data_IF_911821661274
#
_entry.id   IF_911821661274
#
_cell.length_a   1.000
_cell.length_b   1.000
_cell.length_c   1.000
_cell.angle_alpha   90.00
_cell.angle_beta   90.00
_cell.angle_gamma   90.00
#
_symmetry.space_group_name_H-M   'P 1'
#
loop_
_entity.id
_entity.type
_entity.pdbx_description
1 polymer ?
#
# COMPACT_ATOMS: atom_id res chain seq x y z
N UNK A 1 -27.84 -15.87 10.45
CA UNK A 1 -27.67 -17.38 11.64
C UNK A 1 -26.45 -18.06 12.05
N UNK A 2 -26.02 -17.89 12.89
CA UNK A 2 -24.77 -18.17 13.43
C UNK A 2 -24.65 -19.98 13.18
N UNK A 3 -23.80 -20.65 12.07
CA UNK A 3 -23.25 -21.71 12.21
C UNK A 3 -22.16 -22.08 13.21
N UNK A 4 -22.00 -23.51 13.61
CA UNK A 4 -20.69 -24.05 14.40
C UNK A 4 -19.15 -23.29 13.52
N UNK A 5 -19.50 -23.13 12.75
CA UNK A 5 -18.15 -22.80 12.06
C UNK A 5 -17.62 -21.93 11.83
N UNK A 6 -18.14 -20.61 12.27
CA UNK A 6 -17.94 -19.14 12.46
C UNK A 6 -18.78 -18.43 11.37
N UNK A 7 -19.35 -19.04 10.22
CA UNK A 7 -20.05 -18.51 9.05
C UNK A 7 -21.48 -18.26 8.90
N UNK A 8 -21.06 -16.44 8.94
CA UNK A 8 -22.18 -16.08 8.39
C UNK A 8 -23.12 -15.52 7.46
N UNK A 9 -24.50 -16.15 7.78
CA UNK A 9 -25.52 -16.13 6.67
C UNK A 9 -26.88 -15.86 6.56
N UNK A 10 -26.70 -14.03 5.69
CA UNK A 10 -28.13 -13.98 6.28
C UNK A 10 -29.04 -14.03 4.82
N UNK A 11 -30.40 -13.89 4.77
CA UNK A 11 -31.24 -14.04 3.94
C UNK A 11 -31.33 -12.37 2.97
N UNK A 12 -30.51 -12.24 1.89
CA UNK A 12 -31.03 -11.14 1.40
C UNK A 12 -31.72 -10.91 0.42
N UNK A 13 -32.71 -9.74 0.29
CA UNK A 13 -33.84 -9.79 -1.24
C UNK A 13 -33.07 -10.00 -2.31
N UNK A 14 -33.28 -10.38 -3.65
CA UNK A 14 -32.75 -10.10 -4.76
C UNK A 14 -31.58 -9.22 -5.06
N UNK A 15 -31.08 -9.00 -5.67
CA UNK A 15 -29.75 -8.08 -6.19
C UNK A 15 -28.89 -7.19 -5.10
N UNK A 16 -28.76 -7.88 -3.66
CA UNK A 16 -28.33 -7.73 -2.48
C UNK A 16 -27.26 -8.80 -1.96
N UNK A 17 -26.30 -8.55 -1.44
CA UNK A 17 -25.03 -9.13 -0.83
C UNK A 17 -25.19 -8.91 0.60
N UNK A 18 -24.81 -10.13 1.59
CA UNK A 18 -24.52 -9.56 2.97
C UNK A 18 -22.70 -9.03 2.38
N UNK A 19 -22.49 -8.26 3.26
CA UNK A 19 -21.36 -7.43 3.57
C UNK A 19 -21.20 -7.36 5.06
N UNK A 20 -19.53 -7.21 5.18
CA UNK A 20 -19.67 -7.21 6.44
C UNK A 20 -18.57 -7.94 6.87
N UNK A 21 -18.35 -8.08 8.47
CA UNK A 21 -17.62 -8.96 9.00
C UNK A 21 -17.52 -8.94 10.64
N UNK A 22 -17.13 -9.65 11.90
CA UNK A 22 -17.12 -9.28 13.14
C UNK A 22 -16.62 -8.28 13.53
N UNK A 23 -15.97 -7.37 12.86
CA UNK A 23 -15.14 -6.25 13.02
C UNK A 23 -16.14 -5.01 12.82
N UNK A 24 -17.66 -4.91 12.20
CA UNK A 24 -18.30 -4.09 11.57
C UNK A 24 -19.37 -4.50 11.72
N UNK A 25 -20.49 -4.28 11.64
CA UNK A 25 -21.79 -4.94 10.88
C UNK A 25 -21.98 -5.71 10.45
N UNK A 26 -22.97 -6.22 10.35
CA UNK A 26 -23.65 -7.81 9.09
C UNK A 26 -24.50 -7.04 8.27
N UNK A 27 -24.78 -6.35 7.15
CA UNK A 27 -26.20 -5.82 6.57
C UNK A 27 -25.88 -6.58 5.04
N UNK A 28 -27.09 -6.65 4.46
CA UNK A 28 -27.07 -6.77 3.05
C UNK A 28 -27.59 -5.50 1.91
N UNK A 29 -26.93 -4.89 1.49
CA UNK A 29 -26.46 -4.27 0.34
C UNK A 29 -26.47 -4.48 -0.62
N UNK A 30 -27.34 -3.44 -1.40
CA UNK A 30 -27.33 -3.35 -3.06
C UNK A 30 -26.13 -3.71 -4.32
N UNK A 31 -26.25 -3.75 -4.81
CA UNK A 31 -25.36 -4.29 -6.06
C UNK A 31 -24.77 -2.16 -5.93
N UNK A 32 -23.66 -2.05 -6.36
CA UNK A 32 -23.13 -0.70 -6.27
C UNK A 32 -22.91 0.05 -4.94
N UNK A 33 -23.24 -0.85 -3.62
CA UNK A 33 -22.87 -0.29 -2.20
C UNK A 33 -21.84 -1.40 -1.77
N UNK A 34 -21.67 -0.37 -0.74
CA UNK A 34 -20.43 -1.19 0.38
C UNK A 34 -21.00 -0.54 1.64
N UNK A 35 -20.63 -1.91 2.53
CA UNK A 35 -20.74 -1.86 4.11
C UNK A 35 -19.99 -0.38 4.73
N UNK A 36 -20.38 0.10 5.24
CA UNK A 36 -19.52 1.91 5.53
C UNK A 36 -19.30 2.15 6.67
N UNK A 37 -18.65 2.94 7.36
CA UNK A 37 -18.72 3.75 8.97
C UNK A 37 -17.74 3.24 9.75
N UNK A 38 -17.68 3.46 10.98
CA UNK A 38 -17.21 3.28 11.87
C UNK A 38 -18.06 3.08 13.28
N UNK A 39 -17.40 2.05 14.41
CA UNK A 39 -17.76 2.16 15.86
C UNK A 39 -18.34 3.06 16.50
N UNK A 40 -18.07 4.29 16.28
CA UNK A 40 -18.67 6.02 16.54
C UNK A 40 -20.16 6.06 16.14
N UNK A 41 -20.07 6.58 15.04
CA UNK A 41 -21.24 6.71 14.17
C UNK A 41 -22.19 5.09 13.40
N UNK A 42 -21.93 3.98 13.57
CA UNK A 42 -22.35 3.25 13.24
C UNK A 42 -21.75 2.47 11.55
N UNK A 43 -22.30 1.42 11.61
CA UNK A 43 -22.01 0.90 9.84
C UNK A 43 -23.61 1.16 9.09
N UNK A 44 -23.56 1.51 8.07
CA UNK A 44 -24.68 1.96 6.62
C UNK A 44 -24.28 1.32 5.22
N UNK A 45 -25.12 0.54 4.37
CA UNK A 45 -24.66 0.73 2.87
C UNK A 45 -24.63 1.97 2.51
N UNK A 46 -24.16 2.51 1.47
CA UNK A 46 -23.70 3.43 0.79
C UNK A 46 -23.23 3.53 -0.14
N UNK A 47 -23.51 3.89 -1.32
CA UNK A 47 -22.73 3.84 -2.64
C UNK A 47 -21.45 3.66 -2.95
N UNK A 48 -20.75 2.88 -3.77
CA UNK A 48 -19.19 2.81 -3.39
C UNK A 48 -18.60 4.43 -3.58
N UNK A 49 -17.40 4.09 -2.99
CA UNK A 49 -17.23 5.46 -2.93
C UNK A 49 -17.93 6.59 -1.73
N UNK A 50 -18.53 6.09 -0.70
CA UNK A 50 -19.19 7.11 0.44
C UNK A 50 -19.29 6.44 1.51
N UNK A 51 -18.89 6.96 2.45
CA UNK A 51 -19.23 6.92 4.01
C UNK A 51 -20.14 7.16 4.82
N UNK A 52 -20.24 6.52 5.35
CA UNK A 52 -21.50 6.73 6.56
C UNK A 52 -21.10 8.05 7.79
N UNK A 53 -21.39 9.08 7.87
CA UNK A 53 -21.12 9.57 9.02
C UNK A 53 -21.85 9.87 10.21
N UNK A 54 -23.01 8.32 10.17
CA UNK A 54 -24.11 8.65 11.30
C UNK A 54 -25.43 9.31 11.04
N UNK A 55 -25.87 9.88 10.28
CA UNK A 55 -26.48 10.71 9.88
C UNK A 55 -27.19 10.20 8.28
N UNK A 56 -25.90 10.53 7.24
CA UNK A 56 -26.03 9.71 5.68
C UNK A 56 -25.01 9.50 5.16
N UNK A 57 -25.15 9.09 4.07
CA UNK A 57 -24.15 8.66 3.32
C UNK A 57 -23.66 9.87 2.46
N UNK A 58 -22.39 10.53 2.90
CA UNK A 58 -20.73 11.78 2.03
C UNK A 58 -19.64 11.50 1.71
N UNK A 59 -19.05 12.13 1.41
CA UNK A 59 -17.72 12.37 0.91
C UNK A 59 -16.99 11.17 1.97
N UNK A 60 -16.26 10.44 1.23
CA UNK A 60 -15.49 9.49 2.50
C UNK A 60 -14.14 10.58 2.71
N UNK A 61 -14.13 10.60 4.20
CA UNK A 61 -12.46 11.61 4.26
C UNK A 61 -11.60 10.91 3.63
N UNK A 62 -10.77 11.66 3.45
CA UNK A 62 -8.93 11.27 2.48
C UNK A 62 -8.00 10.95 3.85
N UNK A 63 -7.51 10.76 2.95
CA UNK A 63 -5.73 10.92 4.08
C UNK A 63 -5.45 9.64 5.64
N UNK A 64 -6.58 8.49 5.50
CA UNK A 64 -6.84 8.16 6.58
C UNK A 64 -7.60 8.43 7.90
N UNK A 65 -8.25 9.85 7.62
CA UNK A 65 -9.37 10.66 8.05
C UNK A 65 -10.82 9.53 8.28
N UNK A 66 -11.24 9.60 9.96
CA UNK A 66 -12.61 9.11 9.88
C UNK A 66 -13.90 10.26 9.87
N UNK A 67 -15.22 10.08 9.42
CA UNK A 67 -15.68 10.98 9.34
C UNK A 67 -16.57 11.22 10.90
N UNK A 68 -16.61 12.05 11.75
CA UNK A 68 -17.19 12.15 13.07
C UNK A 68 -18.25 13.12 12.68
N UNK A 69 -19.50 13.28 13.33
CA UNK A 69 -19.84 14.35 13.29
C UNK A 69 -19.99 15.61 12.29
N UNK A 70 -20.05 14.73 10.65
CA UNK A 70 -19.82 15.82 9.95
C UNK A 70 -18.55 16.59 9.59
N UNK A 71 -17.31 16.32 10.27
CA UNK A 71 -16.39 16.61 10.11
C UNK A 71 -15.32 15.06 9.97
N UNK A 72 -14.12 15.52 9.05
CA UNK A 72 -12.91 14.75 8.76
C UNK A 72 -11.99 14.52 9.97
N UNK A 73 -12.19 14.17 10.52
CA UNK A 73 -10.82 13.97 12.09
C UNK A 73 -10.33 12.72 11.91
N UNK A 74 -9.24 12.93 12.70
CA UNK A 74 -8.22 11.38 12.76
C UNK A 74 -8.46 10.79 13.67
N UNK A 75 -8.97 8.97 13.56
CA UNK A 75 -9.14 8.27 14.36
C UNK A 75 -8.61 8.11 15.76
N UNK A 76 -9.39 7.76 16.98
CA UNK A 76 -8.50 7.69 18.03
C UNK A 76 -7.19 6.74 18.03
N UNK A 77 -6.31 7.98 18.69
CA UNK A 77 -4.69 7.27 19.19
C UNK A 77 -3.72 7.98 17.85
N UNK A 78 -4.42 8.79 17.09
CA UNK A 78 -3.88 9.38 16.19
C UNK A 78 -3.73 10.78 15.94
N UNK A 79 -2.89 11.57 15.31
CA UNK A 79 -2.69 12.83 15.40
C UNK A 79 -2.44 13.38 13.53
N UNK A 80 -3.50 14.93 13.46
CA UNK A 80 -3.34 15.08 12.60
C UNK A 80 -1.06 15.43 12.11
N UNK A 81 -1.47 15.05 10.55
CA UNK A 81 -0.06 15.27 10.09
C UNK A 81 0.05 16.59 8.91
N UNK A 82 1.25 17.05 8.70
CA UNK A 82 1.43 17.95 8.41
C UNK A 82 0.68 18.16 6.70
N UNK A 83 1.02 17.02 6.10
CA UNK A 83 0.01 17.21 4.96
C UNK A 83 -0.69 16.52 4.72
N UNK A 84 -1.62 16.97 6.21
CA UNK A 84 -3.11 16.54 6.02
C UNK A 84 -3.94 15.37 6.47
N UNK A 85 -2.75 14.11 6.65
CA UNK A 85 -3.20 12.97 7.34
C UNK A 85 -3.30 12.88 8.42
N UNK A 86 -3.16 11.49 9.23
CA UNK A 86 -3.35 11.22 10.37
C UNK A 86 -2.15 10.27 10.75
N UNK A 87 -1.18 10.53 11.57
CA UNK A 87 0.39 9.87 11.93
C UNK A 87 -0.94 9.01 12.98
N UNK A 88 0.34 7.95 12.71
CA UNK A 88 0.06 6.83 13.64
C UNK A 88 0.27 6.52 14.89
N UNK A 89 -0.27 5.75 15.63
CA UNK A 89 -0.50 5.97 16.86
C UNK A 89 1.14 5.98 17.80
N UNK A 90 1.34 6.05 18.84
CA UNK A 90 2.73 6.95 19.35
C UNK A 90 3.50 5.26 19.78
N UNK A 91 4.39 5.52 19.33
CA UNK A 91 5.18 3.74 19.49
C UNK A 91 5.25 2.92 18.50
N UNK A 92 4.32 2.98 17.48
CA UNK A 92 3.73 2.15 16.55
C UNK A 92 5.32 2.34 15.53
N UNK A 93 6.14 1.43 14.88
CA UNK A 93 6.95 1.37 14.55
C UNK A 93 7.13 0.31 13.32
N UNK A 94 7.02 1.06 11.79
CA UNK A 94 7.01 -0.46 10.81
C UNK A 94 8.30 -0.97 11.06
N UNK A 95 9.29 -0.90 11.01
CA UNK A 95 10.83 -1.14 11.03
C UNK A 95 11.26 -0.37 9.44
N UNK A 96 10.44 0.58 8.51
CA UNK A 96 10.67 0.74 7.54
C UNK A 96 11.39 2.32 7.58
N UNK A 97 12.28 2.97 7.07
CA UNK A 97 12.48 4.55 6.96
C UNK A 97 12.67 4.86 5.66
N UNK A 98 12.41 6.13 5.33
CA UNK A 98 13.47 6.91 4.17
C UNK A 98 14.42 7.58 4.27
N UNK A 99 15.42 7.06 5.75
CA UNK A 99 16.26 7.90 5.52
C UNK A 99 17.41 7.09 5.42
N UNK A 100 18.00 7.04 4.14
CA UNK A 100 19.49 6.59 3.45
C UNK A 100 19.12 5.13 3.40
N UNK A 101 18.33 4.15 3.88
CA UNK A 101 18.17 2.64 3.46
C UNK A 101 17.12 2.63 2.02
N UNK A 102 17.81 1.32 1.48
CA UNK A 102 16.85 0.73 -0.26
C UNK A 102 16.42 -0.51 0.76
N UNK A 103 15.73 -0.72 -0.07
CA UNK A 103 14.67 -2.01 -0.10
C UNK A 103 14.50 -2.77 -1.42
N UNK A 104 14.80 -3.88 -1.35
CA UNK A 104 13.87 -4.91 -2.15
C UNK A 104 12.76 -5.74 -1.50
N UNK A 105 11.78 -5.92 -2.48
CA UNK A 105 10.55 -6.51 -2.16
C UNK A 105 10.59 -8.36 -2.74
N UNK A 106 10.02 -8.96 -1.99
CA UNK A 106 9.38 -10.18 -2.72
C UNK A 106 8.02 -10.49 -2.30
N UNK A 107 7.65 -10.94 -3.04
CA UNK A 107 6.45 -11.57 -3.20
C UNK A 107 5.91 -13.20 -2.93
N UNK A 108 4.17 -13.14 -2.88
CA UNK A 108 4.10 -14.54 -2.17
C UNK A 108 4.28 -15.79 -3.32
N UNK A 109 4.83 -15.46 -4.97
CA UNK A 109 5.07 -16.13 -5.09
C UNK A 109 6.35 -16.45 -5.53
N UNK A 110 7.14 -16.24 -4.14
CA UNK A 110 8.54 -16.13 -4.09
C UNK A 110 9.63 -15.59 -5.03
N UNK A 111 8.78 -14.79 -6.21
CA UNK A 111 10.13 -13.76 -7.14
C UNK A 111 9.99 -12.37 -6.27
N UNK A 112 11.16 -11.70 -7.18
CA UNK A 112 11.23 -10.61 -6.61
C UNK A 112 10.84 -9.37 -7.57
N UNK A 113 10.62 -8.61 -6.99
CA UNK A 113 9.67 -7.36 -7.35
C UNK A 113 10.73 -6.70 -8.16
N UNK A 114 10.45 -6.25 -9.57
CA UNK A 114 11.64 -5.90 -10.59
C UNK A 114 11.19 -5.10 -11.92
N UNK A 115 11.64 -4.35 -12.51
CA UNK A 115 11.31 -4.09 -13.90
C UNK A 115 11.55 -4.82 -14.89
N UNK A 116 10.46 -4.90 -15.52
CA UNK A 116 11.11 -5.95 -17.43
C UNK A 116 11.15 -4.48 -18.01
N UNK A 117 12.04 -4.92 -18.62
CA UNK A 117 12.67 -3.59 -19.84
C UNK A 117 12.05 -3.90 -21.00
N UNK A 118 11.66 -4.97 -21.40
CA UNK A 118 10.59 -5.37 -22.29
C UNK A 118 9.61 -5.05 -22.56
N UNK A 119 8.99 -5.63 -21.64
CA UNK A 119 7.61 -5.33 -21.14
C UNK A 119 7.05 -3.54 -20.54
N UNK A 120 7.86 -3.07 -19.65
CA UNK A 120 7.81 -1.49 -19.33
C UNK A 120 7.42 -1.79 -18.47
N UNK A 121 7.22 -2.82 -17.51
CA UNK A 121 6.59 -2.53 -16.18
C UNK A 121 7.00 -3.22 -14.85
N UNK A 122 6.73 -3.01 -13.38
CA UNK A 122 6.80 -4.06 -12.91
C UNK A 122 5.84 -4.94 -12.62
N UNK A 123 7.09 -6.17 -12.31
CA UNK A 123 5.95 -7.27 -12.39
C UNK A 123 7.11 -8.41 -10.62
N UNK A 124 6.69 -9.14 -10.52
CA UNK A 124 7.34 -10.02 -9.68
C UNK A 124 7.23 -11.48 -10.44
N UNK A 125 8.96 -11.62 -11.10
CA UNK A 125 8.72 -13.11 -12.31
C UNK A 125 9.90 -13.28 -11.76
N UNK A 126 10.58 -14.23 -12.33
CA UNK A 126 12.03 -15.04 -12.77
C UNK A 126 13.51 -13.79 -13.41
N UNK A 127 14.22 -13.75 -12.55
CA UNK A 127 15.34 -12.60 -13.30
C UNK A 127 15.96 -12.96 -14.25
N UNK A 128 16.22 -12.42 -15.31
CA UNK A 128 16.70 -12.23 -16.57
C UNK A 128 17.12 -10.89 -17.38
N UNK A 129 17.52 -11.05 -18.44
CA UNK A 129 18.57 -9.47 -18.80
C UNK A 129 17.60 -8.48 -18.59
N UNK A 130 15.81 -9.24 -19.26
CA UNK A 130 15.12 -8.62 -19.16
C UNK A 130 14.40 -7.58 -17.66
N UNK A 131 14.00 -8.80 -17.07
CA UNK A 131 13.26 -8.74 -15.90
C UNK A 131 15.11 -8.33 -14.55
N UNK A 132 14.63 -7.14 -14.03
CA UNK A 132 15.97 -7.28 -13.17
C UNK A 132 15.05 -7.00 -11.52
N UNK A 133 15.81 -7.54 -10.70
CA UNK A 133 15.46 -7.03 -9.66
C UNK A 133 15.55 -4.85 -9.28
N UNK A 134 14.24 -4.98 -8.57
CA UNK A 134 13.93 -3.28 -8.14
C UNK A 134 15.16 -3.29 -6.69
N UNK A 135 14.99 -1.72 -6.43
CA UNK A 135 15.96 -1.50 -5.26
C UNK A 135 15.40 -0.39 -5.27
N UNK A 136 14.84 0.12 -4.15
CA UNK A 136 13.67 0.80 -3.60
C UNK A 136 14.18 1.92 -2.96
N UNK A 137 13.53 3.20 -2.97
CA UNK A 137 13.91 3.98 -1.85
C UNK A 137 12.57 4.77 -1.57
N UNK A 138 12.17 4.38 -0.28
CA UNK A 138 10.78 5.54 -0.30
C UNK A 138 11.65 6.95 0.39
N UNK A 139 10.10 7.79 -0.51
CA UNK A 139 10.19 9.51 -0.35
C UNK A 139 9.03 9.93 -0.17
N UNK A 140 9.27 11.04 0.91
CA UNK A 140 7.84 11.72 1.18
C UNK A 140 8.46 13.19 0.42
N UNK A 141 9.17 12.96 -0.44
CA UNK A 141 8.81 14.45 -1.25
C UNK A 141 10.15 13.86 -2.56
N UNK A 142 10.00 14.87 -3.41
CA UNK A 142 10.92 14.82 -4.69
C UNK A 142 12.45 14.79 -4.16
N UNK A 143 12.99 14.87 -3.42
CA UNK A 143 14.12 15.35 -2.74
C UNK A 143 14.89 13.85 -1.79
N UNK A 144 13.91 13.28 -1.51
CA UNK A 144 13.73 12.12 -1.04
C UNK A 144 14.80 12.39 0.36
N UNK A 145 14.20 13.56 1.10
CA UNK A 145 14.72 13.83 2.29
C UNK A 145 14.59 12.34 3.42
N UNK A 146 15.61 12.58 3.91
CA UNK A 146 15.82 11.82 5.33
C UNK A 146 14.60 12.04 6.52
N UNK A 147 13.46 11.16 6.34
CA UNK A 147 12.38 11.13 7.38
C UNK A 147 12.78 9.80 8.24
N UNK A 148 12.43 9.40 9.28
CA UNK A 148 12.84 8.47 10.23
C UNK A 148 12.40 7.64 9.92
N UNK A 149 10.98 7.45 9.58
CA UNK A 149 9.58 6.48 9.46
C UNK A 149 8.58 6.40 8.46
N UNK A 150 8.69 5.36 7.98
CA UNK A 150 7.95 5.06 7.12
C UNK A 150 6.37 4.23 7.61
N UNK A 151 5.59 4.74 7.93
CA UNK A 151 4.35 4.16 8.89
C UNK A 151 3.08 3.84 7.71
N UNK A 152 1.93 3.06 8.04
CA UNK A 152 0.62 3.17 7.87
C UNK A 152 0.11 4.46 7.53
N UNK A 153 -0.59 4.93 6.48
CA UNK A 153 -1.13 6.34 6.56
C UNK A 153 -0.01 7.09 6.31
N UNK A 154 1.30 6.73 5.86
CA UNK A 154 2.31 7.56 5.43
C UNK A 154 2.62 8.08 3.50
N UNK A 155 2.22 8.91 3.17
CA UNK A 155 1.57 8.75 2.01
C UNK A 155 3.47 9.30 1.22
N UNK A 156 3.84 8.08 0.55
CA UNK A 156 5.59 7.54 0.24
C UNK A 156 5.70 7.20 -1.64
N UNK A 157 6.34 8.14 -1.99
CA UNK A 157 6.84 7.83 -3.34
C UNK A 157 7.93 6.59 -3.60
N UNK A 158 7.88 6.26 -4.69
CA UNK A 158 8.50 4.96 -4.60
C UNK A 158 10.06 4.96 -5.55
N UNK A 159 11.12 5.23 -5.00
CA UNK A 159 11.87 5.51 -6.47
C UNK A 159 12.68 4.37 -6.44
N UNK A 160 13.51 3.94 -8.02
CA UNK A 160 13.83 2.93 -7.88
C UNK A 160 15.12 3.40 -8.60
N UNK A 161 15.97 2.80 -7.86
CA UNK A 161 17.80 3.31 -7.82
C UNK A 161 18.49 2.52 -8.94
N UNK A 162 17.85 1.23 -9.32
CA UNK A 162 18.39 0.37 -9.94
C UNK A 162 18.13 1.00 -11.27
N UNK A 163 19.54 1.14 -12.03
CA UNK A 163 19.62 1.68 -13.34
C UNK A 163 19.74 1.05 -14.61
N UNK A 164 19.22 1.41 -15.46
CA UNK A 164 19.12 0.98 -16.99
C UNK A 164 20.23 0.28 -17.54
N UNK A 165 20.78 -0.50 -17.90
CA UNK A 165 21.87 -1.04 -18.44
C UNK A 165 22.94 0.59 -19.91
N UNK A 166 21.73 1.04 -20.33
CA UNK A 166 21.95 2.23 -21.39
C UNK A 166 22.11 3.49 -21.39
N UNK A 167 21.57 3.67 -20.29
CA UNK A 167 21.13 5.58 -20.32
C UNK A 167 21.82 6.09 -18.73
N UNK A 168 21.99 7.20 -18.76
CA UNK A 168 22.38 7.73 -17.67
C UNK A 168 21.50 8.05 -16.27
N UNK A 169 21.87 7.79 -15.41
CA UNK A 169 21.30 7.85 -14.14
C UNK A 169 20.58 9.37 -13.55
N UNK A 170 19.48 8.67 -13.76
CA UNK A 170 18.47 9.71 -13.33
C UNK A 170 17.02 8.89 -11.98
N UNK A 171 16.55 9.67 -11.18
CA UNK A 171 15.90 8.73 -10.35
C UNK A 171 14.39 8.13 -11.42
N UNK A 172 14.05 7.22 -11.03
CA UNK A 172 12.85 6.65 -11.76
C UNK A 172 12.03 6.37 -10.73
N UNK A 173 10.68 6.47 -10.72
CA UNK A 173 9.84 6.58 -9.93
C UNK A 173 8.61 5.65 -10.56
N UNK A 174 8.17 4.64 -9.22
CA UNK A 174 6.82 3.96 -10.11
C UNK A 174 6.28 4.97 -10.19
N UNK A 175 5.70 4.63 -11.62
CA UNK A 175 4.41 5.23 -11.99
C UNK A 175 2.87 5.36 -11.38
N UNK A 176 2.40 6.37 -11.55
CA UNK A 176 0.36 6.30 -10.84
C UNK A 176 0.00 6.24 -12.14
N UNK A 177 -0.29 4.71 -12.56
CA UNK A 177 -1.30 4.51 -13.69
C UNK A 177 -2.22 3.53 -12.91
N UNK A 178 -3.58 3.99 -13.51
CA UNK A 178 -4.83 3.33 -13.48
C UNK A 178 -5.16 2.44 -14.76
N UNK A 179 -6.98 1.88 -14.13
CA UNK A 179 -7.60 1.39 -14.72
C UNK A 179 -7.09 0.44 -16.36
N UNK A 180 -6.21 -0.33 -15.67
CA UNK A 180 -5.80 -1.35 -16.09
C UNK A 180 -4.11 -1.63 -16.91
N UNK A 181 -3.81 -0.76 -16.45
CA UNK A 181 -2.33 0.00 -16.94
C UNK A 181 -1.43 -0.81 -16.14
N UNK A 182 -0.36 -1.53 -15.77
CA UNK A 182 1.21 -1.54 -15.05
C UNK A 182 2.01 -0.92 -14.67
N UNK A 183 1.80 -0.98 -13.63
CA UNK A 183 2.66 0.02 -12.75
C UNK A 183 3.97 0.03 -13.43
N UNK A 184 4.60 1.02 -14.19
CA UNK A 184 5.78 1.71 -14.99
C UNK A 184 6.68 2.45 -14.30
N UNK A 185 7.66 2.92 -15.29
CA UNK A 185 8.55 3.71 -14.61
C UNK A 185 8.34 5.34 -15.08
N UNK A 186 8.76 6.46 -14.43
CA UNK A 186 8.55 7.59 -14.76
C UNK A 186 9.55 8.30 -14.39
N UNK A 187 10.68 9.25 -15.38
CA UNK A 187 11.31 10.17 -14.30
C UNK A 187 10.82 11.51 -13.44
N UNK A 188 9.32 11.69 -14.36
CA UNK A 188 8.87 12.94 -13.44
C UNK A 188 8.33 12.84 -12.00
N UNK A 189 8.31 13.29 -10.82
CA UNK A 189 8.11 13.27 -9.52
C UNK A 189 6.03 13.01 -9.66
N UNK A 190 6.04 13.87 -10.36
CA UNK A 190 4.46 14.48 -10.33
C UNK A 190 3.35 13.30 -11.24
N UNK A 191 4.38 12.60 -12.02
CA UNK A 191 3.66 11.35 -12.36
C UNK A 191 3.63 10.32 -11.26
N UNK A 192 4.59 10.13 -10.36
CA UNK A 192 5.47 8.97 -9.61
C UNK A 192 3.83 8.35 -8.82
N UNK A 193 3.49 7.26 -8.27
CA UNK A 193 2.37 6.73 -7.39
C UNK A 193 2.53 7.19 -6.00
N UNK A 194 1.28 7.08 -5.60
CA UNK A 194 1.49 7.73 -4.11
C UNK A 194 1.18 6.35 -3.43
N UNK A 195 1.94 5.84 -2.60
CA UNK A 195 1.57 4.26 -1.57
C UNK A 195 1.74 4.66 -0.55
N UNK A 196 1.04 3.52 0.13
CA UNK A 196 1.08 3.25 2.07
C UNK A 196 1.51 1.65 2.11
N UNK A 197 2.47 1.55 3.16
CA UNK A 197 3.18 0.70 3.20
C UNK A 197 2.83 -0.01 4.74
N UNK A 198 1.86 -1.01 4.95
CA UNK A 198 1.54 -1.42 6.06
C UNK A 198 1.93 -2.61 6.51
N UNK A 199 2.71 -2.44 7.99
CA UNK A 199 3.32 -3.84 8.58
C UNK A 199 2.39 -4.85 8.88
N UNK A 200 2.32 -5.72 8.53
CA UNK A 200 1.28 -6.93 8.95
C UNK A 200 2.61 -8.34 10.13
N UNK A 201 1.94 -8.91 10.92
CA UNK A 201 2.18 -9.59 11.40
C UNK A 201 3.32 -10.84 10.36
N UNK A 202 4.27 -11.34 11.63
CA UNK A 202 5.58 -12.56 10.84
C UNK A 202 6.36 -11.79 9.47
N UNK A 203 6.80 -10.25 9.71
CA UNK A 203 7.40 -9.78 9.13
C UNK A 203 7.26 -9.14 7.09
N UNK A 204 5.74 -9.59 7.04
CA UNK A 204 5.33 -9.47 5.89
C UNK A 204 4.80 -7.89 6.02
N UNK A 205 4.54 -7.26 4.91
CA UNK A 205 3.70 -5.66 4.69
C UNK A 205 3.14 -6.38 3.64
N UNK A 206 1.81 -5.29 3.50
CA UNK A 206 0.78 -5.25 2.94
C UNK A 206 1.49 -3.55 2.03
N UNK A 207 1.45 -3.77 0.64
CA UNK A 207 2.21 -2.86 -0.32
C UNK A 207 0.90 -2.09 -0.71
N UNK A 208 0.38 -1.21 -0.44
CA UNK A 208 -0.76 -0.72 -1.26
C UNK A 208 -0.70 1.15 -1.71
N UNK A 209 -1.64 1.55 -2.10
CA UNK A 209 -2.00 2.53 -2.85
C UNK A 209 -2.27 3.40 -2.06
N UNK A 210 -2.01 5.00 -1.64
CA UNK A 210 -2.59 5.89 -0.21
C UNK A 210 -4.09 6.02 -0.35
N UNK A 211 -4.27 6.22 -1.39
CA UNK A 211 -6.16 6.61 -1.67
C UNK A 211 -6.65 5.37 -2.58
N UNK A 212 -5.93 4.62 -2.90
CA UNK A 212 -6.19 3.95 -4.14
C UNK A 212 -6.03 2.47 -3.25
N UNK A 213 -6.30 0.72 -4.28
CA UNK A 213 -5.77 0.07 -3.89
C UNK A 213 -4.30 -0.27 -4.66
N UNK A 214 -3.90 -1.07 -4.35
CA UNK A 214 -2.94 -2.24 -5.41
C UNK A 214 -3.27 -3.28 -5.48
N UNK A 215 -3.45 -4.05 -6.66
CA UNK A 215 -3.08 -5.63 -7.25
C UNK A 215 -2.57 -5.65 -8.23
N UNK A 216 -2.26 -7.10 -8.54
CA UNK A 216 -2.28 -7.97 -9.66
C UNK A 216 -2.78 -7.92 -10.46
N UNK A 217 -2.48 -7.07 -11.58
CA UNK A 217 -3.33 -7.37 -12.89
C UNK A 217 -3.82 -8.64 -14.11
N UNK A 218 -2.79 -9.03 -14.02
CA UNK A 218 -2.65 -10.64 -14.35
C UNK A 218 -1.88 -12.00 -13.87
N UNK A 219 -1.73 -12.85 -14.60
CA UNK A 219 -0.69 -14.01 -14.36
C UNK A 219 0.40 -13.81 -14.16
N UNK A 220 0.85 -12.74 -15.15
CA UNK A 220 2.61 -12.52 -14.52
C UNK A 220 2.87 -11.50 -13.60
N UNK A 221 1.85 -11.54 -12.57
CA UNK A 221 1.85 -10.64 -11.77
C UNK A 221 2.68 -9.09 -11.69
N UNK A 222 1.96 -8.65 -13.08
CA UNK A 222 2.58 -7.12 -13.13
C UNK A 222 1.02 -6.38 -11.60
N UNK A 223 1.71 -5.29 -11.35
CA UNK A 223 0.70 -4.19 -10.33
C UNK A 223 -0.02 -3.48 -11.42
N UNK A 224 -1.12 -2.49 -10.34
CA UNK A 224 -2.20 -1.74 -11.09
C UNK A 224 -2.87 -1.14 -9.97
N UNK A 225 -3.11 -0.14 -10.17
CA UNK A 225 -3.53 0.63 -9.30
C UNK A 225 -5.05 0.54 -9.76
N UNK A 226 -6.23 0.34 -8.21
CA UNK A 226 -7.47 -0.26 -8.20
C UNK A 226 -8.18 0.47 -7.49
N UNK A 227 -9.57 0.73 -7.86
CA UNK A 227 -10.66 1.50 -7.14
C UNK A 227 -10.81 0.69 -5.87
N UNK A 228 -10.72 -0.38 -5.47
CA UNK A 228 -10.70 -0.79 -4.36
C UNK A 228 -9.28 -0.70 -3.16
N UNK A 229 -9.75 0.22 -2.26
CA UNK A 229 -9.05 1.19 -1.28
C UNK A 229 -8.04 0.28 -0.19
N UNK A 230 -8.98 -1.21 -0.35
CA UNK A 230 -8.49 -1.83 0.84
C UNK A 230 -7.22 -2.75 -0.15
N UNK A 231 -7.44 -2.82 -1.38
CA UNK A 231 -6.65 -4.22 -1.91
C UNK A 231 -5.03 -3.32 -1.57
N UNK A 232 -4.59 -4.48 -1.53
CA UNK A 232 -2.78 -4.19 -1.27
C UNK A 232 -2.25 -5.76 -1.64
N UNK A 233 -0.97 -6.01 -1.81
CA UNK A 233 -0.61 -6.84 -2.54
C UNK A 233 0.86 -7.40 -1.03
N UNK A 234 0.62 -8.63 -0.46
CA UNK A 234 1.18 -8.90 0.59
C UNK A 234 2.97 -8.96 -0.02
N UNK A 235 3.70 -8.75 1.05
CA UNK A 235 5.59 -8.69 0.50
C UNK A 235 6.22 -8.55 0.99
N UNK A 236 7.36 -9.27 1.27
CA UNK A 236 8.60 -9.22 2.06
C UNK A 236 9.39 -8.19 1.64
N UNK A 237 9.68 -7.18 2.87
CA UNK A 237 10.81 -5.98 1.99
C UNK A 237 11.91 -6.21 3.23
N UNK A 238 13.06 -6.35 2.17
CA UNK A 238 13.92 -6.44 3.04
C UNK A 238 15.03 -5.16 2.61
N UNK A 239 15.88 -5.06 3.79
CA UNK A 239 17.00 -3.78 3.56
C UNK A 239 18.06 -4.59 2.84
N UNK A 240 18.38 -3.71 2.03
CA UNK A 240 19.69 -4.11 0.84
C UNK A 240 20.86 -2.87 0.69
N UNK A 241 22.22 -2.61 0.89
CA UNK A 241 22.93 -1.82 0.22
C UNK A 241 22.00 -0.89 -0.94
N UNK A 242 22.40 0.47 -0.51
CA UNK A 242 21.67 1.33 -1.28
C UNK A 242 22.95 1.42 -2.74
N UNK A 243 24.03 1.34 -2.31
CA UNK A 243 25.35 0.97 -3.10
C UNK A 243 26.16 -0.16 -2.75
N UNK A 244 26.19 -1.20 -3.31
CA UNK A 244 27.24 -2.20 -3.18
C UNK A 244 28.56 -1.77 -3.09
N UNK A 245 29.39 -1.06 -3.23
CA UNK A 245 30.92 -0.71 -3.34
C UNK A 245 31.29 0.45 -1.99
N UNK A 246 29.91 0.84 -1.37
CA UNK A 246 30.21 1.55 -0.35
C UNK A 246 30.90 0.68 0.73
N UNK A 247 31.61 0.99 1.55
CA UNK A 247 32.66 0.38 2.41
C UNK A 247 31.38 -0.18 3.62
N UNK A 248 31.08 0.70 4.49
CA UNK A 248 30.35 0.18 5.00
C UNK A 248 29.23 -1.14 5.21
N UNK A 249 29.05 -1.22 3.60
CA UNK A 249 28.00 -2.71 3.93
C UNK A 249 28.89 -3.68 3.66
N UNK A 250 30.13 -3.87 3.33
CA UNK A 250 30.89 -4.98 3.95
C UNK A 250 30.77 -5.18 5.46
N UNK A 251 30.24 -4.25 6.22
CA UNK A 251 30.37 -4.42 7.98
C UNK A 251 28.43 -5.38 8.23
N UNK A 252 27.73 -5.44 7.40
CA UNK A 252 26.04 -5.79 7.76
C UNK A 252 26.68 -7.38 7.96
N UNK A 253 27.78 -8.25 7.69
CA UNK A 253 27.52 -9.34 7.99
C UNK A 253 26.96 -9.35 9.26
N UNK A 254 26.81 -8.64 10.66
CA UNK A 254 27.42 -9.12 12.10
C UNK A 254 26.03 -9.45 12.43
N UNK A 255 24.86 -9.16 11.70
CA UNK A 255 23.51 -8.87 11.98
C UNK A 255 23.50 -10.53 12.18
N UNK A 256 22.54 -11.03 13.75
CA UNK A 256 22.71 -12.62 13.74
C UNK A 256 22.28 -13.29 12.54
N UNK A 257 23.19 -14.62 11.50
CA UNK A 257 21.86 -15.31 10.43
C UNK A 257 20.66 -15.54 11.02
N UNK A 258 19.75 -15.23 10.07
CA UNK A 258 18.29 -15.10 10.49
C UNK A 258 17.77 -14.36 11.75
N UNK A 259 18.33 -13.25 11.63
CA UNK A 259 17.32 -12.09 12.12
C UNK A 259 16.97 -11.17 10.56
N UNK A 260 15.89 -11.22 10.52
CA UNK A 260 15.45 -11.22 9.24
C UNK A 260 16.34 -9.65 8.32
#
# INVERSE_FOLDING_TARGET
TWNADKTFLACCIPGHRLLGDIHTAFDCCADGHSLTGNDRTGYRCCPVGQSYDGYQCGSVCKHGRIMVDGECVCPPGTSPAADGGCKGPVGCDSGLTTAGTCYAFKTENGHTFGYDSRQLYYSAADHSNQHRLGKFKFCKNERCTADNSVNPNDAVHIQDIQGIISHSSGPRWLSKVADGTHIGRTPRYEDSGLFSITKWSCGKYCFGGYEEGVSYHSDTYPLTFTADKQACIPVEIMEVPCDIHAIENNCMWEKAPGAC
#
